data_IF_622488069704
#
_entry.id   IF_622488069704
#
_cell.length_a   1.000
_cell.length_b   1.000
_cell.length_c   1.000
_cell.angle_alpha   90.00
_cell.angle_beta   90.00
_cell.angle_gamma   90.00
#
_symmetry.space_group_name_H-M   'P 1'
#
loop_
_entity.id
_entity.type
_entity.pdbx_description
1 polymer ?
#
# COMPACT_ATOMS: atom_id res chain seq x y z
N UNK A 1 9.93 -10.88 -3.48
CA UNK A 1 10.80 -10.51 -4.04
C UNK A 1 10.52 -9.23 -4.49
N UNK A 2 9.73 -9.22 -5.33
CA UNK A 2 8.77 -7.73 -5.69
C UNK A 2 8.26 -6.90 -4.84
N UNK A 3 7.60 -7.46 -3.78
CA UNK A 3 6.96 -6.39 -2.78
C UNK A 3 8.09 -6.42 -1.65
N UNK A 4 9.08 -6.70 -1.67
CA UNK A 4 10.63 -6.93 -0.68
C UNK A 4 11.22 -5.20 -1.79
N UNK A 5 11.52 -5.72 -2.84
CA UNK A 5 12.20 -4.51 -3.62
C UNK A 5 11.82 -3.32 -3.82
N UNK A 6 10.37 -3.25 -4.12
CA UNK A 6 9.07 -1.98 -3.94
C UNK A 6 9.34 -1.22 -2.54
N UNK A 7 9.23 -1.96 -1.65
CA UNK A 7 9.05 -1.16 -0.33
C UNK A 7 10.50 -0.93 0.01
N UNK A 8 11.76 -1.50 -0.13
CA UNK A 8 12.97 -1.61 0.14
C UNK A 8 13.29 -0.10 -0.43
N UNK A 9 13.22 0.30 -1.92
CA UNK A 9 13.42 1.20 -2.75
C UNK A 9 12.46 2.52 -2.07
N UNK A 10 11.67 2.22 -1.91
CA UNK A 10 10.44 3.67 -1.16
C UNK A 10 11.36 3.97 -0.30
N UNK A 11 11.28 2.65 0.89
CA UNK A 11 12.28 3.14 2.37
C UNK A 11 13.70 3.50 2.37
N UNK A 12 14.46 3.21 0.84
CA UNK A 12 15.70 4.02 0.96
C UNK A 12 15.59 5.65 0.62
N UNK A 13 14.70 5.45 -0.63
CA UNK A 13 14.48 6.94 -1.07
C UNK A 13 14.04 8.46 0.53
N UNK A 14 12.93 7.15 0.94
CA UNK A 14 12.80 8.06 2.18
C UNK A 14 14.03 8.51 3.08
N UNK A 15 14.65 7.31 3.25
CA UNK A 15 16.05 7.57 4.43
C UNK A 15 16.98 8.82 3.63
N UNK A 16 17.14 8.78 2.33
CA UNK A 16 17.49 9.58 1.90
C UNK A 16 17.50 10.81 1.79
N UNK A 17 16.09 11.43 1.88
CA UNK A 17 15.65 12.57 1.70
C UNK A 17 15.61 12.85 3.58
N UNK A 18 15.48 12.39 4.71
CA UNK A 18 15.59 12.54 5.85
C UNK A 18 17.07 12.91 5.73
N UNK A 19 17.39 12.43 5.24
CA UNK A 19 19.31 12.67 4.97
C UNK A 19 19.48 13.85 5.12
N UNK A 20 19.72 14.39 3.85
CA UNK A 20 19.65 15.57 2.91
C UNK A 20 18.80 16.98 4.29
N UNK A 21 17.77 16.62 4.76
CA UNK A 21 16.80 17.62 5.50
C UNK A 21 17.37 17.27 6.66
N UNK A 22 18.62 16.96 6.98
CA UNK A 22 19.11 16.46 8.15
C UNK A 22 20.43 18.10 8.21
N UNK A 23 21.02 17.18 6.83
CA UNK A 23 22.33 18.21 6.32
C UNK A 23 22.10 19.35 6.13
N UNK A 24 20.89 19.89 5.52
CA UNK A 24 20.73 21.49 5.45
C UNK A 24 20.04 22.25 6.49
N UNK A 25 19.03 21.48 7.80
CA UNK A 25 19.08 21.98 8.80
C UNK A 25 20.04 22.13 9.44
N UNK A 26 21.55 21.49 9.13
CA UNK A 26 22.16 21.81 9.53
C UNK A 26 23.66 23.29 9.53
N UNK A 27 23.31 23.43 7.99
CA UNK A 27 24.20 24.41 7.34
C UNK A 27 23.21 25.21 7.16
N UNK A 28 21.83 25.53 6.92
CA UNK A 28 21.11 26.22 6.65
C UNK A 28 19.84 26.56 7.57
N UNK A 29 19.96 26.58 9.18
CA UNK A 29 18.43 26.56 9.80
C UNK A 29 18.10 27.62 10.04
N UNK A 30 18.80 28.77 9.46
CA UNK A 30 17.74 30.24 9.04
C UNK A 30 16.69 30.42 8.04
N UNK A 31 17.05 29.27 6.89
CA UNK A 31 16.29 29.14 5.58
C UNK A 31 15.02 28.02 5.71
N UNK A 32 15.54 27.18 6.46
CA UNK A 32 14.44 25.73 6.96
C UNK A 32 13.58 26.21 7.72
N UNK A 33 14.11 27.65 8.54
CA UNK A 33 12.80 28.12 9.49
C UNK A 33 12.02 29.09 8.72
N UNK A 34 12.58 29.56 7.97
CA UNK A 34 11.84 30.34 6.58
C UNK A 34 10.99 29.62 5.66
N UNK A 35 11.15 28.39 5.47
CA UNK A 35 10.58 27.24 4.94
C UNK A 35 9.47 26.74 5.62
N UNK A 36 9.66 26.23 6.67
CA UNK A 36 8.79 26.07 7.89
C UNK A 36 7.68 27.22 7.45
N UNK A 37 8.40 28.34 8.30
CA UNK A 37 7.32 29.46 8.35
C UNK A 37 6.36 29.58 6.71
N UNK A 38 6.92 29.43 5.94
CA UNK A 38 6.24 29.66 4.52
C UNK A 38 5.24 28.55 4.30
N UNK A 39 5.53 26.63 4.86
CA UNK A 39 4.49 26.17 5.26
C UNK A 39 3.23 26.10 6.30
N UNK A 40 3.53 26.88 7.28
CA UNK A 40 2.71 27.13 7.86
C UNK A 40 1.68 28.33 7.98
N UNK A 41 2.16 29.38 7.22
CA UNK A 41 1.67 30.08 6.28
C UNK A 41 0.64 29.79 5.16
N UNK A 42 1.22 28.54 4.40
CA UNK A 42 0.08 28.55 3.41
C UNK A 42 -1.21 27.49 4.12
N UNK A 43 -0.92 26.90 5.45
CA UNK A 43 -2.25 26.22 5.91
C UNK A 43 -2.94 27.27 6.91
N UNK A 44 -2.48 28.12 6.82
CA UNK A 44 -3.11 29.59 7.59
C UNK A 44 -3.31 29.90 8.41
N UNK A 45 -1.53 29.82 8.60
CA UNK A 45 -1.55 30.49 9.87
C UNK A 45 -0.91 32.25 9.41
N UNK A 46 -0.61 33.52 10.09
CA UNK A 46 -0.07 34.46 9.97
C UNK A 46 1.39 34.11 9.84
N UNK A 47 1.65 34.70 9.28
CA UNK A 47 3.39 35.06 8.97
C UNK A 47 4.07 35.12 9.83
N UNK A 48 3.89 36.02 9.90
CA UNK A 48 4.42 36.89 11.61
C UNK A 48 4.46 35.74 12.70
N UNK A 49 3.27 35.23 13.03
CA UNK A 49 3.14 33.92 13.90
C UNK A 49 4.18 32.77 13.55
N UNK A 50 3.65 32.16 12.57
CA UNK A 50 4.35 30.92 11.39
C UNK A 50 6.38 31.61 11.54
N UNK A 51 6.82 32.48 11.67
CA UNK A 51 8.08 32.84 11.55
C UNK A 51 8.97 32.40 12.65
N UNK A 52 7.81 33.09 13.88
CA UNK A 52 7.96 32.90 15.27
C UNK A 52 8.18 31.64 15.73
N UNK A 53 6.92 30.89 15.27
CA UNK A 53 7.13 29.49 15.99
C UNK A 53 7.86 28.67 14.95
N UNK A 54 8.22 28.34 13.71
CA UNK A 54 9.61 27.89 12.94
C UNK A 54 10.62 28.43 13.27
N UNK A 55 11.16 29.50 14.10
CA UNK A 55 12.63 29.80 14.43
C UNK A 55 12.43 29.12 16.02
N UNK A 56 11.70 29.15 16.59
CA UNK A 56 11.69 28.34 18.49
C UNK A 56 11.83 26.83 17.75
N UNK A 57 11.36 26.39 16.81
CA UNK A 57 11.67 25.08 16.65
C UNK A 57 13.13 24.67 16.29
N UNK A 58 13.31 25.28 15.74
CA UNK A 58 14.76 24.86 14.64
C UNK A 58 15.66 25.01 15.91
N UNK A 59 15.28 25.81 16.67
CA UNK A 59 16.58 25.61 17.85
C UNK A 59 16.71 23.80 18.34
N UNK A 60 15.43 23.08 18.70
CA UNK A 60 15.57 22.14 18.76
C UNK A 60 15.42 20.77 17.51
N UNK A 61 17.26 20.54 17.22
CA UNK A 61 17.30 19.74 15.83
C UNK A 61 15.87 18.86 15.51
N UNK A 62 16.21 17.72 16.27
CA UNK A 62 15.29 16.27 16.53
C UNK A 62 13.55 17.44 16.15
N UNK A 63 13.28 18.11 16.69
CA UNK A 63 11.84 18.66 16.70
C UNK A 63 11.82 19.30 15.39
N UNK A 64 12.95 20.03 14.92
CA UNK A 64 12.81 20.67 14.03
C UNK A 64 13.00 19.54 12.25
N UNK A 65 13.38 18.46 12.46
CA UNK A 65 13.69 17.74 11.38
C UNK A 65 12.20 16.82 11.53
N UNK A 66 11.96 16.77 12.69
CA UNK A 66 10.46 15.67 12.59
C UNK A 66 9.72 16.65 12.31
N UNK A 67 9.28 18.09 12.48
CA UNK A 67 8.92 18.89 11.55
C UNK A 67 8.49 18.62 10.14
N UNK A 68 10.11 19.14 9.86
CA UNK A 68 10.19 19.06 8.33
C UNK A 68 9.80 18.40 7.73
N UNK A 69 10.20 16.69 8.17
CA UNK A 69 10.15 15.55 7.32
C UNK A 69 8.43 14.96 7.32
N UNK A 70 7.68 15.70 8.28
CA UNK A 70 6.07 15.75 8.32
C UNK A 70 5.32 16.41 7.44
N UNK A 71 6.04 18.17 7.82
CA UNK A 71 5.48 19.35 6.79
C UNK A 71 5.90 19.48 5.63
N UNK A 72 7.11 19.29 5.23
CA UNK A 72 7.30 19.52 3.97
C UNK A 72 7.33 18.20 3.29
N UNK A 73 8.41 17.01 3.81
CA UNK A 73 8.63 15.60 2.91
C UNK A 73 7.04 15.10 3.01
N UNK A 74 5.91 15.39 3.94
CA UNK A 74 4.86 14.37 4.43
C UNK A 74 4.69 12.78 4.46
N UNK A 75 6.41 12.49 4.92
CA UNK A 75 6.43 12.03 5.77
C UNK A 75 6.59 11.44 7.17
N UNK A 76 6.32 10.20 7.54
CA UNK A 76 6.27 9.91 8.99
C UNK A 76 7.99 9.14 9.21
N UNK A 77 8.88 9.95 9.87
CA UNK A 77 9.91 9.34 10.53
C UNK A 77 10.04 8.42 11.10
N UNK A 78 8.90 8.41 11.96
CA UNK A 78 9.05 6.64 12.74
C UNK A 78 8.12 5.49 12.06
N UNK A 79 8.10 5.88 10.75
CA UNK A 79 6.98 4.47 10.06
C UNK A 79 7.29 4.93 8.76
N UNK A 80 8.12 4.51 8.09
CA UNK A 80 9.02 4.62 7.11
C UNK A 80 8.95 2.98 6.14
N UNK A 81 7.46 2.15 6.72
CA UNK A 81 7.07 0.92 6.00
C UNK A 81 8.12 -0.56 6.61
N UNK A 82 8.23 -1.27 6.22
CA UNK A 82 9.16 -2.65 6.22
C UNK A 82 8.92 -3.60 5.20
N UNK A 83 10.10 -3.45 4.66
CA UNK A 83 10.02 -4.42 3.26
C UNK A 83 9.85 -5.74 3.59
N UNK A 84 10.37 -6.60 4.97
CA UNK A 84 10.77 -7.58 5.32
C UNK A 84 8.99 -8.00 5.42
N UNK A 85 8.67 -7.42 6.48
CA UNK A 85 6.80 -7.44 6.76
C UNK A 85 5.40 -7.35 5.10
N UNK A 86 5.94 -6.25 4.35
CA UNK A 86 5.02 -5.99 3.09
C UNK A 86 5.47 -7.65 2.65
N UNK A 87 6.84 -8.34 2.74
CA UNK A 87 7.26 -9.19 1.60
C UNK A 87 6.30 -10.04 2.00
N UNK A 88 6.46 -10.17 3.41
CA UNK A 88 6.29 -11.79 4.46
C UNK A 88 4.52 -11.95 4.29
N UNK A 89 3.92 -10.76 5.04
CA UNK A 89 2.64 -10.99 4.42
C UNK A 89 1.75 -11.00 3.16
N UNK A 90 2.69 -10.36 2.13
CA UNK A 90 1.93 -10.74 0.91
C UNK A 90 2.43 -11.68 0.12
N UNK A 91 3.42 -12.30 0.92
CA UNK A 91 3.62 -13.77 0.14
C UNK A 91 2.76 -14.88 0.88
N UNK A 92 2.13 -14.86 2.02
CA UNK A 92 1.35 -15.44 2.78
C UNK A 92 -0.73 -15.13 2.21
N UNK A 93 -0.32 -14.24 2.10
CA UNK A 93 -2.09 -13.88 1.76
C UNK A 93 -2.48 -14.39 0.42
N UNK A 94 -1.12 -14.37 -0.65
CA UNK A 94 -1.09 -14.67 -1.93
C UNK A 94 -1.56 -16.00 -2.00
N UNK A 95 -0.34 -16.68 -1.33
CA UNK A 95 -0.34 -18.71 -1.20
C UNK A 95 -1.24 -19.08 -0.26
N UNK A 96 -1.65 -18.54 0.86
CA UNK A 96 -3.33 -18.66 1.58
C UNK A 96 -4.18 -18.76 0.23
N UNK A 97 -4.79 -17.30 -0.42
CA UNK A 97 -5.72 -17.69 -1.08
C UNK A 97 -5.69 -18.44 -2.33
N UNK A 98 -4.27 -18.62 -2.99
CA UNK A 98 -4.32 -18.99 -4.06
C UNK A 98 -4.79 -20.92 -4.04
N UNK A 99 -4.28 -21.37 -2.83
CA UNK A 99 -4.57 -22.42 -2.12
C UNK A 99 -6.15 -22.77 -2.61
N UNK A 100 -7.06 -22.30 -2.00
CA UNK A 100 -8.76 -22.54 -1.91
C UNK A 100 -8.98 -23.09 -3.42
N UNK A 101 -8.65 -22.28 -4.47
CA UNK A 101 -9.30 -22.70 -5.87
C UNK A 101 -8.69 -24.14 -5.95
N UNK A 102 -7.63 -24.14 -5.71
CA UNK A 102 -6.80 -25.60 -6.26
C UNK A 102 -6.74 -26.91 -5.41
N UNK A 103 -7.44 -26.42 -4.43
CA UNK A 103 -8.11 -28.00 -3.30
C UNK A 103 -8.89 -29.00 -3.86
N UNK A 104 -9.98 -28.29 -4.86
CA UNK A 104 -10.95 -29.56 -5.53
C UNK A 104 -10.20 -30.38 -6.43
N UNK A 105 -8.96 -29.76 -6.97
CA UNK A 105 -7.96 -30.65 -7.90
C UNK A 105 -7.26 -31.44 -7.36
N UNK A 106 -7.15 -31.40 -6.40
CA UNK A 106 -6.26 -32.62 -4.95
C UNK A 106 -6.97 -34.30 -4.69
N UNK A 107 -8.43 -33.49 -5.37
CA UNK A 107 -9.39 -34.85 -4.65
C UNK A 107 -9.95 -35.70 -5.46
N UNK A 108 -9.00 -36.10 -6.96
CA UNK A 108 -9.51 -36.50 -8.16
C UNK A 108 -10.79 -36.73 -8.67
N UNK A 109 -11.34 -35.01 -8.35
CA UNK A 109 -12.81 -35.30 -9.20
C UNK A 109 -12.58 -34.85 -10.62
N UNK A 110 -13.69 -35.56 -11.45
CA UNK A 110 -13.58 -35.25 -12.85
C UNK A 110 -13.07 -33.62 -13.37
N UNK A 111 -12.64 -33.27 -14.03
CA UNK A 111 -11.92 -31.76 -14.54
C UNK A 111 -13.27 -30.87 -14.17
N UNK A 112 -14.49 -31.47 -14.70
CA UNK A 112 -15.14 -30.22 -14.78
C UNK A 112 -15.81 -30.03 -13.42
N UNK A 113 -15.99 -30.97 -12.97
CA UNK A 113 -16.22 -30.59 -11.37
C UNK A 113 -15.53 -29.84 -10.46
N UNK A 114 -13.44 -30.15 -10.88
CA UNK A 114 -13.06 -29.43 -10.02
C UNK A 114 -13.36 -27.99 -10.80
N UNK A 115 -13.28 -27.84 -11.66
CA UNK A 115 -13.33 -26.64 -12.46
C UNK A 115 -14.72 -25.58 -11.79
N UNK A 116 -15.58 -26.00 -11.51
CA UNK A 116 -17.00 -25.93 -11.10
C UNK A 116 -16.82 -25.40 -9.95
N UNK A 117 -16.28 -26.21 -9.06
CA UNK A 117 -15.96 -26.35 -7.35
C UNK A 117 -14.48 -25.15 -7.13
N UNK A 118 -14.26 -25.01 -7.92
CA UNK A 118 -13.16 -23.98 -8.04
C UNK A 118 -13.32 -22.67 -8.28
N UNK A 119 -14.20 -22.49 -8.84
CA UNK A 119 -14.93 -21.10 -9.74
C UNK A 119 -15.75 -20.54 -8.65
N UNK A 120 -16.55 -21.55 -7.91
CA UNK A 120 -17.56 -21.37 -7.11
C UNK A 120 -17.05 -20.76 -5.43
N UNK A 121 -15.48 -21.57 -4.75
CA UNK A 121 -14.78 -21.21 -4.07
C UNK A 121 -13.90 -19.97 -4.53
N UNK A 122 -13.51 -19.83 -5.26
CA UNK A 122 -12.71 -18.47 -5.32
C UNK A 122 -13.94 -17.19 -5.30
N UNK A 123 -14.94 -17.66 -6.01
CA UNK A 123 -15.85 -16.52 -6.07
C UNK A 123 -16.50 -16.26 -4.51
N UNK A 124 -16.66 -17.32 -3.59
CA UNK A 124 -16.59 -17.03 -2.60
C UNK A 124 -15.44 -16.15 -1.52
N UNK A 125 -14.50 -16.83 -1.64
CA UNK A 125 -12.95 -16.34 -1.05
C UNK A 125 -13.19 -14.70 -1.27
N UNK A 126 -12.96 -14.83 -2.79
CA UNK A 126 -12.85 -12.90 -3.22
C UNK A 126 -13.84 -12.35 -2.57
N UNK A 127 -15.64 -12.93 -2.75
CA UNK A 127 -16.69 -12.01 -1.92
C UNK A 127 -16.57 -11.74 -0.42
N UNK A 128 -16.01 -12.93 0.35
CA UNK A 128 -15.54 -12.42 1.73
C UNK A 128 -14.43 -11.87 2.10
N UNK A 129 -13.43 -11.91 0.94
CA UNK A 129 -11.94 -10.59 1.15
C UNK A 129 -12.97 -9.18 0.73
N UNK A 130 -13.39 -8.89 -0.50
CA UNK A 130 -14.15 -7.85 -0.65
C UNK A 130 -15.07 -7.24 0.86
N UNK A 131 -16.01 -8.12 1.07
CA UNK A 131 -16.49 -7.76 1.86
C UNK A 131 -15.75 -7.39 3.45
N UNK A 132 -15.18 -8.23 3.64
CA UNK A 132 -14.20 -7.78 5.04
C UNK A 132 -13.42 -7.06 5.40
N UNK A 133 -12.83 -6.20 3.51
CA UNK A 133 -12.30 -4.71 3.55
C UNK A 133 -13.34 -3.35 3.81
N UNK A 134 -15.07 -3.79 3.63
CA UNK A 134 -15.67 -3.28 4.04
C UNK A 134 -15.52 -2.45 5.53
N UNK A 135 -15.15 -3.03 6.26
CA UNK A 135 -15.13 -3.04 8.53
C UNK A 135 -13.96 -1.90 7.72
N UNK A 136 -12.91 -1.59 7.10
CA UNK A 136 -11.98 -0.78 7.44
C UNK A 136 -12.40 0.78 6.63
N UNK A 137 -13.19 0.04 5.49
CA UNK A 137 -13.35 1.56 4.20
C UNK A 137 -14.44 2.13 4.85
N UNK A 138 -15.39 1.71 5.32
CA UNK A 138 -16.97 2.47 5.88
C UNK A 138 -18.04 2.03 4.83
N UNK A 139 -17.40 1.09 3.79
CA UNK A 139 -18.05 0.96 2.63
C UNK A 139 -19.24 -0.51 2.75
N UNK A 140 -20.18 -0.55 1.61
CA UNK A 140 -20.76 -1.20 1.88
C UNK A 140 -20.25 -2.89 1.37
N UNK A 141 -20.28 -3.93 2.11
CA UNK A 141 -19.58 -5.45 2.19
C UNK A 141 -20.64 -5.41 0.83
N UNK A 142 -21.28 -5.67 0.53
CA UNK A 142 -22.13 -6.40 -0.81
C UNK A 142 -21.60 -5.41 -1.62
N UNK A 143 -21.27 -4.31 -1.87
CA UNK A 143 -20.65 -3.62 -2.95
C UNK A 143 -19.02 -4.09 -3.11
N UNK A 144 -18.40 -4.17 -1.87
CA UNK A 144 -16.97 -4.95 -1.52
C UNK A 144 -16.47 -6.33 -2.19
N UNK A 145 -17.63 -7.46 -2.02
CA UNK A 145 -17.54 -8.16 -2.03
C UNK A 145 -17.89 -8.73 -3.70
N UNK A 146 -18.94 -7.73 -4.11
CA UNK A 146 -19.15 -8.22 -5.57
C UNK A 146 -18.35 -7.32 -6.77
N UNK A 147 -17.74 -6.34 -6.01
CA UNK A 147 -16.30 -5.67 -6.93
C UNK A 147 -15.48 -6.77 -6.94
N UNK A 148 -14.87 -7.03 -5.41
CA UNK A 148 -13.56 -9.04 -5.82
C UNK A 148 -14.03 -10.28 -6.82
N UNK A 149 -15.61 -9.92 -7.02
CA UNK A 149 -16.11 -11.10 -7.67
C UNK A 149 -15.59 -10.96 -9.03
N UNK A 150 -16.65 -9.51 -9.26
CA UNK A 150 -16.19 -9.06 -10.81
C UNK A 150 -15.11 -8.94 -10.79
N UNK A 151 -14.15 -8.21 -10.44
CA UNK A 151 -12.66 -8.27 -11.09
C UNK A 151 -11.59 -9.86 -10.80
N UNK A 152 -11.84 -10.63 -9.96
CA UNK A 152 -11.16 -11.97 -9.91
C UNK A 152 -11.59 -13.03 -11.25
N UNK A 153 -13.27 -12.89 -11.35
CA UNK A 153 -13.93 -13.45 -12.28
C UNK A 153 -14.05 -12.97 -13.74
N UNK A 154 -13.44 -11.23 -13.82
CA UNK A 154 -13.17 -10.74 -15.04
C UNK A 154 -12.05 -11.57 -15.59
N UNK A 155 -11.00 -11.30 -14.75
CA UNK A 155 -9.35 -11.88 -15.01
C UNK A 155 -9.40 -13.28 -14.82
N UNK A 156 -9.84 -14.21 -14.55
CA UNK A 156 -10.72 -15.73 -14.63
C UNK A 156 -11.16 -15.82 -16.04
N UNK A 157 -11.82 -15.02 -16.75
CA UNK A 157 -12.66 -15.06 -17.84
C UNK A 157 -11.85 -15.15 -19.11
N UNK A 158 -10.89 -13.67 -18.53
CA UNK A 158 -10.09 -13.37 -19.79
C UNK A 158 -8.90 -14.20 -20.04
N UNK A 159 -8.09 -15.15 -18.69
CA UNK A 159 -7.50 -16.14 -19.23
C UNK A 159 -7.94 -17.74 -20.00
N UNK A 160 -9.29 -17.89 -19.48
CA UNK A 160 -9.78 -18.47 -20.02
C UNK A 160 -9.90 -18.92 -21.56
N UNK A 161 -10.15 -17.54 -22.10
CA UNK A 161 -10.60 -16.81 -23.03
C UNK A 161 -9.65 -17.21 -24.06
N UNK A 162 -8.12 -16.77 -23.49
CA UNK A 162 -6.88 -16.91 -24.40
C UNK A 162 -6.45 -18.15 -24.23
N UNK A 163 -6.73 -18.77 -23.52
CA UNK A 163 -6.45 -20.53 -23.36
C UNK A 163 -7.07 -21.04 -24.30
N UNK A 164 -8.41 -20.80 -24.52
CA UNK A 164 -9.36 -21.11 -25.72
C UNK A 164 -9.03 -20.36 -26.76
N UNK A 165 -8.19 -19.56 -26.93
CA UNK A 165 -8.12 -19.69 -28.74
C UNK A 165 -6.94 -20.07 -28.56
N UNK A 166 -5.97 -19.90 -27.73
CA UNK A 166 -4.75 -20.74 -28.39
C UNK A 166 -4.57 -22.23 -28.46
N UNK A 167 -6.23 -22.99 -28.17
CA UNK A 167 -6.24 -24.26 -28.55
C UNK A 167 -5.57 -25.24 -26.79
N UNK A 168 -5.65 -24.32 -26.13
CA UNK A 168 -4.96 -24.49 -24.41
C UNK A 168 -6.11 -25.20 -23.80
N UNK A 169 -7.39 -24.67 -24.21
CA UNK A 169 -8.77 -24.91 -23.17
C UNK A 169 -8.72 -26.57 -23.25
N UNK A 170 -9.31 -26.79 -21.83
CA UNK A 170 -9.27 -28.29 -21.66
C UNK A 170 -10.84 -28.48 -21.82
N UNK A 171 -11.35 -29.48 -23.42
CA UNK A 171 -12.39 -29.52 -23.61
C UNK A 171 -13.25 -30.40 -22.22
#
# INVERSE_FOLDING_TARGET
AGEYVSMRSQREMFEYQIGLERDELHEYPEEEAEELALIYQARGMQLDEARRVSRELVKNEANALDALAREELGLNPDDLGSPWGAAIYSFLAFSLGAIIPLVPFLFGLPLQRSVMVAAVTAGIALFGVGAALSLFTGRSALAGGLRMVLIGGGAGGATWLIGTALGAAIA
#
